data_IF_230715799351
#
_entry.id   IF_230715799351
#
_cell.length_a   1.000
_cell.length_b   1.000
_cell.length_c   1.000
_cell.angle_alpha   90.00
_cell.angle_beta   90.00
_cell.angle_gamma   90.00
#
_symmetry.space_group_name_H-M   'P 1'
#
loop_
_entity.id
_entity.type
_entity.pdbx_description
1 polymer ?
#
# COMPACT_ATOMS: atom_id res chain seq x y z
N UNK A 1 -8.14 22.68 -13.73
CA UNK A 1 -6.83 21.63 -12.96
C UNK A 1 -7.06 21.79 -11.41
N UNK A 2 -7.52 23.01 -10.85
CA UNK A 2 -6.92 23.55 -9.42
C UNK A 2 -7.73 22.84 -8.62
N UNK A 3 -9.12 21.93 -8.87
CA UNK A 3 -9.10 21.08 -7.77
C UNK A 3 -8.69 19.52 -7.86
N UNK A 4 -7.72 19.26 -8.91
CA UNK A 4 -7.41 17.82 -8.96
C UNK A 4 -6.06 18.16 -8.49
N UNK A 5 -5.30 19.42 -8.49
CA UNK A 5 -4.05 19.67 -7.79
C UNK A 5 -4.13 19.50 -6.32
N UNK A 6 -5.53 20.06 -5.52
CA UNK A 6 -5.86 20.52 -4.20
C UNK A 6 -6.34 18.79 -3.76
N UNK A 7 -6.64 18.15 -4.24
CA UNK A 7 -6.61 16.52 -4.28
C UNK A 7 -5.46 15.74 -3.86
N UNK A 8 -4.62 15.58 -4.32
CA UNK A 8 -3.05 15.82 -3.85
C UNK A 8 -2.39 16.43 -2.99
N UNK A 9 -2.84 17.87 -2.69
CA UNK A 9 -2.30 18.73 -1.53
C UNK A 9 -2.53 17.98 -0.04
N UNK A 10 -4.24 17.99 -0.26
CA UNK A 10 -5.14 17.31 0.98
C UNK A 10 -4.33 16.31 1.30
N UNK A 11 -4.45 14.86 0.32
CA UNK A 11 -4.01 13.64 0.53
C UNK A 11 -2.50 13.96 1.31
N UNK A 12 -1.59 14.80 0.85
CA UNK A 12 -0.20 15.10 1.66
C UNK A 12 -0.36 15.77 2.97
N UNK A 13 -1.14 16.33 2.80
CA UNK A 13 -1.08 16.92 4.00
C UNK A 13 -1.85 16.38 5.67
N UNK A 14 -2.71 15.11 5.02
CA UNK A 14 -3.14 13.97 5.43
C UNK A 14 -2.38 13.26 5.84
N UNK A 15 -1.42 12.87 5.35
CA UNK A 15 -0.61 12.22 5.30
C UNK A 15 0.99 12.12 6.66
N UNK A 16 0.88 14.01 6.06
CA UNK A 16 1.84 14.51 7.37
C UNK A 16 1.61 14.55 8.64
N UNK A 17 -0.06 14.85 8.24
CA UNK A 17 -0.39 15.36 10.06
C UNK A 17 -0.23 13.76 10.42
N UNK A 18 -0.93 12.67 10.18
CA UNK A 18 -1.01 11.23 10.68
C UNK A 18 0.23 10.63 11.03
N UNK A 19 1.46 11.25 10.27
CA UNK A 19 2.74 10.81 10.28
C UNK A 19 3.47 11.67 11.56
N UNK A 20 2.98 12.40 11.69
CA UNK A 20 3.68 13.38 12.99
C UNK A 20 2.85 13.38 14.37
N UNK A 21 1.26 12.83 13.79
CA UNK A 21 0.82 12.51 15.19
C UNK A 21 1.09 11.02 15.52
N UNK A 22 1.27 9.75 14.83
CA UNK A 22 2.36 8.83 15.07
C UNK A 22 3.47 9.05 16.12
N UNK A 23 4.24 9.68 15.16
CA UNK A 23 5.79 10.11 15.80
C UNK A 23 5.82 10.61 16.96
N UNK A 24 4.57 11.53 17.40
CA UNK A 24 4.59 12.04 18.73
C UNK A 24 4.03 11.53 19.41
N UNK A 25 3.23 10.36 18.95
CA UNK A 25 2.55 9.14 19.62
C UNK A 25 3.40 8.51 20.70
N UNK A 26 4.87 7.90 19.83
CA UNK A 26 5.97 6.78 19.12
C UNK A 26 6.92 7.37 20.63
N UNK A 27 7.48 9.10 20.38
CA UNK A 27 8.31 9.42 21.35
C UNK A 27 7.20 9.52 23.03
N UNK A 28 6.01 9.75 23.18
CA UNK A 28 4.95 9.60 24.37
C UNK A 28 5.16 8.38 24.90
N UNK A 29 5.19 7.35 24.20
CA UNK A 29 5.53 6.19 25.09
C UNK A 29 6.96 6.26 25.09
N UNK A 30 7.85 6.25 24.49
CA UNK A 30 9.22 5.62 24.61
C UNK A 30 9.63 6.73 26.10
N UNK A 31 9.53 7.98 26.60
CA UNK A 31 9.81 8.49 27.46
C UNK A 31 8.67 8.11 28.57
N UNK A 32 7.60 7.44 28.29
CA UNK A 32 6.94 6.42 30.00
C UNK A 32 7.37 5.59 30.30
N UNK A 33 8.55 5.14 29.37
CA UNK A 33 9.00 3.24 29.97
C UNK A 33 10.61 3.86 30.64
N UNK A 34 9.94 3.03 32.27
CA UNK A 34 11.00 3.24 33.30
C UNK A 34 12.67 2.84 32.47
N UNK A 35 13.51 3.72 32.76
CA UNK A 35 14.65 3.42 32.50
C UNK A 35 14.94 4.62 30.91
N UNK A 36 14.36 4.46 30.13
CA UNK A 36 14.76 5.48 28.69
C UNK A 36 14.25 6.65 28.98
N UNK A 37 13.67 7.18 29.91
CA UNK A 37 13.52 8.57 30.66
C UNK A 37 14.55 8.94 30.90
N UNK A 38 15.60 8.40 31.44
CA UNK A 38 17.20 8.70 31.86
C UNK A 38 17.87 9.38 30.61
N UNK A 39 17.37 9.03 29.74
CA UNK A 39 18.07 8.79 28.47
C UNK A 39 17.59 9.84 27.20
N UNK A 40 16.42 9.88 27.37
CA UNK A 40 15.61 10.73 26.24
C UNK A 40 15.14 11.87 26.89
N UNK A 41 15.96 13.14 26.69
CA UNK A 41 15.39 14.55 27.47
C UNK A 41 14.50 15.29 26.41
N UNK A 42 13.55 15.73 27.23
CA UNK A 42 11.85 16.53 26.70
C UNK A 42 12.61 17.45 25.36
N UNK A 43 13.65 17.76 24.97
CA UNK A 43 14.43 18.36 23.73
C UNK A 43 14.14 17.48 22.51
N UNK A 44 13.28 16.23 22.72
CA UNK A 44 13.30 15.66 21.53
C UNK A 44 12.04 15.71 21.15
N UNK A 45 10.92 16.44 22.06
CA UNK A 45 9.69 17.03 21.05
C UNK A 45 9.97 18.25 20.32
N UNK A 46 10.87 19.24 20.37
CA UNK A 46 11.71 19.99 20.00
C UNK A 46 12.78 19.78 18.96
N UNK A 47 13.26 18.98 18.48
CA UNK A 47 13.89 18.37 17.73
C UNK A 47 13.16 18.40 16.27
N UNK A 48 13.20 19.16 15.29
CA UNK A 48 12.00 19.05 14.16
C UNK A 48 13.38 18.41 12.95
N UNK A 49 14.63 18.53 13.43
CA UNK A 49 15.47 17.86 12.14
C UNK A 49 15.05 16.08 12.51
N UNK A 50 15.30 15.17 13.29
CA UNK A 50 15.18 14.17 14.36
C UNK A 50 13.66 14.07 13.36
N UNK A 51 12.83 14.48 13.74
CA UNK A 51 11.32 14.47 13.05
C UNK A 51 11.09 14.22 11.86
N UNK A 52 12.00 15.08 10.92
CA UNK A 52 11.78 14.76 9.46
C UNK A 52 12.57 14.13 8.84
N UNK A 53 13.68 13.89 9.83
CA UNK A 53 14.40 12.28 9.14
C UNK A 53 13.80 11.37 9.37
N UNK A 54 13.00 10.92 10.36
CA UNK A 54 12.57 9.79 10.59
C UNK A 54 11.38 10.05 9.46
N UNK A 55 10.58 10.96 9.37
CA UNK A 55 9.33 11.17 8.29
C UNK A 55 9.61 10.79 7.13
N UNK A 56 10.55 11.20 6.45
CA UNK A 56 11.48 10.81 5.26
C UNK A 56 11.59 9.26 5.77
N UNK A 57 12.48 8.13 6.32
CA UNK A 57 12.47 7.03 6.65
C UNK A 57 11.09 6.41 6.39
N UNK A 58 10.37 6.78 7.62
CA UNK A 58 9.06 5.96 7.05
C UNK A 58 8.01 6.33 5.84
N UNK A 59 8.95 7.39 5.12
CA UNK A 59 7.62 7.57 3.86
C UNK A 59 8.38 6.37 2.83
N UNK A 60 9.58 6.53 3.12
CA UNK A 60 10.09 5.44 2.06
C UNK A 60 9.74 4.07 2.03
N UNK A 61 9.66 3.88 3.93
CA UNK A 61 9.25 2.31 4.08
C UNK A 61 8.02 2.00 3.87
N UNK A 62 6.81 3.10 3.90
CA UNK A 62 5.63 2.91 3.52
C UNK A 62 5.52 2.82 2.03
N UNK A 63 6.27 3.19 1.07
CA UNK A 63 6.13 2.97 -0.36
C UNK A 63 6.69 1.51 -0.87
N UNK A 64 7.88 1.34 0.29
CA UNK A 64 8.24 0.40 -0.54
C UNK A 64 7.19 -0.97 0.35
N UNK A 65 6.67 -0.71 0.99
CA UNK A 65 5.58 -2.39 1.98
C UNK A 65 4.45 -1.98 1.23
N UNK A 66 3.94 -0.80 0.41
CA UNK A 66 2.75 -0.50 -0.53
C UNK A 66 3.01 -1.63 -1.86
N UNK A 67 4.60 -1.38 -2.66
CA UNK A 67 4.74 -2.18 -3.87
C UNK A 67 5.19 -3.85 -3.11
N UNK A 68 5.87 -3.96 -2.37
CA UNK A 68 5.85 -5.46 -1.77
C UNK A 68 4.71 -6.36 -1.12
N UNK A 69 3.70 -5.24 -0.90
CA UNK A 69 2.41 -5.47 -1.19
C UNK A 69 1.62 -6.57 -2.06
N UNK A 70 1.69 -5.58 -2.76
CA UNK A 70 1.30 -5.63 -4.43
C UNK A 70 2.12 -7.31 -5.02
N UNK A 71 3.32 -7.06 -4.90
CA UNK A 71 4.15 -8.84 -5.52
C UNK A 71 3.78 -9.73 -4.30
N UNK A 72 3.46 -9.55 -3.46
CA UNK A 72 2.90 -10.99 -2.56
C UNK A 72 1.90 -11.39 -2.57
N UNK A 73 0.43 -10.59 -3.03
CA UNK A 73 -0.54 -10.50 -3.28
C UNK A 73 -0.61 -11.76 -4.78
N UNK A 74 0.39 -11.36 -5.88
CA UNK A 74 0.55 -11.89 -6.96
C UNK A 74 0.95 -13.23 -6.80
N UNK A 75 2.35 -13.01 -5.60
CA UNK A 75 2.48 -14.69 -5.44
C UNK A 75 1.23 -15.79 -5.26
N UNK A 76 0.83 -15.25 -3.98
CA UNK A 76 -0.41 -15.86 -3.48
C UNK A 76 -1.41 -16.32 -4.45
N UNK A 77 -1.52 -15.59 -5.53
CA UNK A 77 -2.48 -15.48 -6.98
C UNK A 77 -1.81 -16.72 -7.63
N UNK A 78 -1.00 -17.00 -7.77
CA UNK A 78 -0.11 -17.89 -8.63
C UNK A 78 -0.10 -19.24 -8.26
N UNK A 79 -0.03 -19.29 -6.86
CA UNK A 79 0.34 -20.44 -6.08
C UNK A 79 -1.10 -20.81 -6.02
N UNK A 80 -2.14 -20.08 -5.65
CA UNK A 80 -3.80 -20.29 -5.80
C UNK A 80 -4.03 -21.27 -6.76
N UNK A 81 -3.81 -20.57 -8.00
CA UNK A 81 -4.16 -21.12 -9.35
C UNK A 81 -3.23 -22.81 -9.46
N UNK A 82 -2.26 -22.47 -9.08
CA UNK A 82 -1.35 -23.88 -8.96
C UNK A 82 -2.14 -25.20 -8.36
N UNK A 83 -1.54 -24.44 -7.09
CA UNK A 83 -2.75 -25.69 -5.60
C UNK A 83 -4.17 -25.72 -6.52
N UNK A 84 -4.83 -25.30 -7.38
CA UNK A 84 -6.11 -25.41 -7.69
C UNK A 84 -6.02 -26.37 -8.86
N UNK A 85 -5.05 -26.11 -10.09
CA UNK A 85 -5.06 -26.79 -11.02
C UNK A 85 -4.78 -27.95 -10.15
N UNK A 86 -3.46 -28.39 -9.48
CA UNK A 86 -3.55 -29.52 -9.26
C UNK A 86 -3.63 -30.21 -8.34
N UNK A 87 -4.84 -29.92 -7.69
CA UNK A 87 -6.16 -30.56 -6.83
C UNK A 87 -7.37 -30.72 -7.82
N UNK A 88 -7.83 -30.35 -8.81
CA UNK A 88 -8.21 -30.88 -9.90
C UNK A 88 -8.31 -32.08 -10.75
N UNK A 89 -6.57 -32.08 -11.18
CA UNK A 89 -6.16 -33.08 -11.85
C UNK A 89 -5.90 -34.22 -11.07
N UNK A 90 -6.04 -34.03 -9.54
CA UNK A 90 -5.50 -34.84 -8.67
C UNK A 90 -4.62 -35.26 -8.85
N UNK A 91 -3.55 -34.39 -9.13
CA UNK A 91 -1.65 -34.53 -9.00
C UNK A 91 -1.35 -34.52 -7.57
N UNK A 92 0.00 -35.20 -7.24
CA UNK A 92 0.13 -35.11 -6.08
C UNK A 92 0.89 -33.53 -5.52
N UNK A 93 0.67 -32.83 -4.28
CA UNK A 93 0.91 -31.33 -4.02
C UNK A 93 2.23 -31.51 -3.75
N UNK A 94 3.05 -32.31 -3.83
CA UNK A 94 4.81 -32.74 -3.63
C UNK A 94 5.16 -31.45 -4.99
N UNK A 95 4.21 -32.06 -6.13
CA UNK A 95 5.17 -31.27 -7.24
C UNK A 95 4.42 -30.15 -7.99
N UNK A 96 3.80 -29.31 -6.96
CA UNK A 96 3.11 -27.64 -6.95
C UNK A 96 4.52 -27.00 -7.63
N UNK A 97 5.09 -26.52 -6.60
CA UNK A 97 6.66 -25.48 -7.46
C UNK A 97 7.21 -26.56 -8.68
N UNK A 98 7.18 -27.17 -8.97
CA UNK A 98 7.76 -28.08 -9.83
C UNK A 98 6.95 -27.82 -11.47
N UNK A 99 5.50 -27.61 -11.39
CA UNK A 99 4.84 -27.16 -12.16
C UNK A 99 4.93 -26.32 -12.52
N UNK A 100 5.36 -25.09 -11.82
CA UNK A 100 5.64 -23.33 -12.20
C UNK A 100 5.99 -23.39 -13.56
N UNK A 101 5.46 -23.09 -15.03
CA UNK A 101 6.21 -22.98 -16.23
C UNK A 101 6.08 -21.53 -16.51
N UNK A 102 6.39 -21.47 -17.66
CA UNK A 102 6.45 -19.19 -18.05
C UNK A 102 4.83 -19.37 -18.71
N UNK A 103 3.92 -20.27 -19.10
CA UNK A 103 2.83 -20.29 -19.42
C UNK A 103 1.80 -19.99 -18.05
N UNK A 104 1.98 -20.81 -17.06
CA UNK A 104 1.22 -21.16 -15.96
C UNK A 104 1.75 -19.18 -15.09
N UNK A 105 2.66 -18.94 -15.27
CA UNK A 105 2.79 -17.40 -14.92
C UNK A 105 2.63 -16.57 -15.62
N UNK A 106 2.46 -16.64 -17.10
CA UNK A 106 1.53 -15.83 -17.55
C UNK A 106 -0.44 -16.07 -17.06
N UNK A 107 -1.15 -17.01 -17.14
CA UNK A 107 -2.15 -17.00 -16.97
C UNK A 107 -2.50 -16.44 -15.36
N UNK A 108 -1.46 -16.58 -14.39
CA UNK A 108 -1.21 -16.11 -13.10
C UNK A 108 -1.38 -14.76 -13.34
N UNK A 109 -0.67 -13.86 -14.08
CA UNK A 109 -0.79 -12.78 -14.23
C UNK A 109 -1.85 -12.29 -14.45
N UNK A 110 -2.75 -12.73 -15.56
CA UNK A 110 -3.99 -12.09 -15.68
C UNK A 110 -4.98 -12.37 -15.02
N UNK A 111 -5.26 -13.32 -14.16
CA UNK A 111 -6.18 -13.97 -13.21
C UNK A 111 -5.55 -12.71 -12.08
N UNK A 112 -4.86 -12.14 -11.68
CA UNK A 112 -3.95 -11.18 -10.96
C UNK A 112 -4.58 -9.80 -11.72
N UNK A 113 -4.55 -9.40 -12.42
CA UNK A 113 -5.16 -8.41 -13.12
C UNK A 113 -6.23 -8.22 -12.81
N UNK A 114 -7.23 -9.17 -13.14
CA UNK A 114 -8.51 -9.40 -13.24
C UNK A 114 -9.21 -9.38 -12.09
N UNK A 115 -8.57 -10.42 -11.21
CA UNK A 115 -9.30 -10.76 -9.88
C UNK A 115 -8.85 -9.35 -8.77
N UNK A 116 -7.58 -8.87 -8.59
CA UNK A 116 -7.16 -8.19 -7.65
C UNK A 116 -7.04 -6.49 -8.15
N UNK A 117 -6.36 -6.48 -9.50
CA UNK A 117 -6.52 -4.86 -10.07
C UNK A 117 -8.09 -4.84 -10.40
N UNK A 118 -9.14 -5.23 -10.95
CA UNK A 118 -10.21 -4.81 -11.50
C UNK A 118 -10.88 -5.62 -10.84
N UNK A 119 -11.65 -6.78 -10.47
CA UNK A 119 -12.43 -6.88 -9.27
C UNK A 119 -12.82 -5.90 -8.26
N UNK A 120 -11.21 -6.38 -7.11
CA UNK A 120 -11.69 -6.46 -5.83
C UNK A 120 -11.05 -4.76 -5.93
N UNK A 121 -10.56 -3.96 -6.60
CA UNK A 121 -10.03 -2.94 -7.16
C UNK A 121 -11.22 -2.17 -7.11
N UNK A 122 -12.57 -2.64 -8.08
CA UNK A 122 -13.64 -2.21 -8.12
C UNK A 122 -14.11 -1.90 -6.73
N UNK A 123 -14.84 -3.46 -6.51
CA UNK A 123 -15.49 -3.39 -5.36
C UNK A 123 -15.11 -2.73 -3.88
N UNK A 124 -14.11 -2.37 -3.65
CA UNK A 124 -13.36 -1.68 -2.98
C UNK A 124 -13.59 -0.28 -2.72
N UNK A 125 -13.49 0.14 -4.31
CA UNK A 125 -14.18 1.68 -4.60
C UNK A 125 -15.95 1.91 -4.39
N UNK A 126 -16.63 0.69 -3.90
CA UNK A 126 -17.98 1.09 -3.84
C UNK A 126 -18.08 1.37 -2.35
N UNK A 127 -17.34 0.42 -1.34
CA UNK A 127 -17.10 0.80 -0.16
C UNK A 127 -17.27 2.14 0.09
N UNK A 128 -17.88 2.85 1.12
CA UNK A 128 -17.23 3.84 1.77
C UNK A 128 -17.37 3.98 2.80
N UNK A 129 -15.71 3.00 3.47
CA UNK A 129 -14.98 2.80 4.59
C UNK A 129 -14.36 4.21 5.10
N UNK A 130 -15.38 4.75 5.89
CA UNK A 130 -14.45 6.06 6.73
C UNK A 130 -13.87 6.01 7.53
N UNK A 131 -12.71 6.17 7.75
CA UNK A 131 -12.03 5.63 9.05
C UNK A 131 -12.14 6.78 9.85
N UNK A 132 -12.05 6.32 11.44
CA UNK A 132 -12.17 7.75 12.37
C UNK A 132 -10.80 8.91 12.19
N UNK A 133 -9.66 8.19 11.92
CA UNK A 133 -8.39 9.18 11.12
C UNK A 133 -8.93 10.17 10.60
N UNK A 134 -9.75 10.05 9.29
CA UNK A 134 -10.23 10.48 8.31
C UNK A 134 -10.71 11.86 8.38
N UNK A 135 -12.01 11.11 9.72
CA UNK A 135 -12.76 12.06 10.59
C UNK A 135 -12.36 13.31 11.13
N UNK A 136 -11.64 13.22 11.70
CA UNK A 136 -11.34 13.72 13.11
C UNK A 136 -10.24 14.81 11.75
N UNK A 137 -9.38 14.18 10.91
CA UNK A 137 -8.68 15.44 10.13
C UNK A 137 -10.08 16.25 9.11
N UNK A 138 -10.44 15.73 8.51
CA UNK A 138 -11.35 17.00 7.99
C UNK A 138 -12.01 17.62 8.86
N UNK A 139 -12.62 17.41 9.93
CA UNK A 139 -13.31 18.23 10.88
C UNK A 139 -12.44 19.23 11.78
N UNK A 140 -10.91 18.62 12.18
CA UNK A 140 -10.44 19.40 12.71
C UNK A 140 -9.73 20.81 11.42
N UNK A 141 -9.55 20.26 10.42
CA UNK A 141 -9.03 21.47 9.26
C UNK A 141 -10.56 21.91 8.69
N UNK A 142 -11.75 21.95 9.33
CA UNK A 142 -12.55 22.41 8.60
C UNK A 142 -13.12 22.15 7.01
N UNK A 143 -12.42 20.70 6.79
CA UNK A 143 -12.92 20.52 4.92
C UNK A 143 -13.90 20.19 4.80
N UNK A 144 -14.45 20.21 3.31
CA UNK A 144 -15.73 19.77 2.91
C UNK A 144 -15.54 18.51 2.96
N UNK A 145 -16.66 17.13 3.81
CA UNK A 145 -16.42 16.25 4.01
C UNK A 145 -16.83 15.36 2.32
N UNK A 146 -17.17 16.06 1.35
CA UNK A 146 -17.58 15.36 0.33
C UNK A 146 -16.44 15.16 -0.54
N UNK A 147 -15.83 16.82 -0.22
CA UNK A 147 -14.83 16.99 -1.54
C UNK A 147 -13.38 16.52 -1.30
N UNK A 148 -12.82 16.43 0.32
CA UNK A 148 -12.07 15.54 0.69
C UNK A 148 -11.98 13.90 0.28
N UNK A 149 -13.31 12.96 0.81
CA UNK A 149 -13.25 11.60 0.56
C UNK A 149 -13.02 11.58 -1.03
N UNK A 150 -14.06 12.01 -1.65
CA UNK A 150 -13.72 12.25 -3.51
C UNK A 150 -12.12 12.23 -3.30
N UNK A 151 -11.33 13.65 -2.50
CA UNK A 151 -9.90 13.65 -3.43
C UNK A 151 -8.87 12.52 -2.50
N UNK A 152 -9.46 12.25 -1.84
CA UNK A 152 -8.59 10.32 -0.83
C UNK A 152 -8.66 9.26 -1.70
N UNK A 153 -9.81 8.96 -2.10
CA UNK A 153 -10.57 7.99 -2.97
C UNK A 153 -9.47 7.97 -4.30
N UNK A 154 -9.93 8.97 -5.10
CA UNK A 154 -9.08 9.26 -6.28
C UNK A 154 -7.33 9.11 -6.03
N UNK A 155 -6.82 9.69 -5.04
CA UNK A 155 -5.20 9.95 -5.29
C UNK A 155 -5.28 8.37 -4.72
N UNK A 156 -6.08 7.89 -4.44
CA UNK A 156 -5.51 6.47 -3.91
C UNK A 156 -6.06 5.31 -4.51
N UNK A 157 -6.92 5.52 -5.63
CA UNK A 157 -6.58 4.68 -7.04
C UNK A 157 -5.65 5.03 -7.88
N UNK A 158 -4.73 6.47 -8.34
CA UNK A 158 -3.76 6.45 -9.28
C UNK A 158 -2.90 5.72 -7.79
N UNK A 159 -2.75 5.98 -6.74
CA UNK A 159 -1.06 5.59 -6.66
C UNK A 159 -1.47 4.10 -6.33
N UNK A 160 -2.25 3.36 -6.36
CA UNK A 160 -2.65 1.78 -6.53
C UNK A 160 -2.60 1.73 -7.41
N UNK A 161 -2.73 2.31 -8.76
CA UNK A 161 -2.91 2.06 -10.12
C UNK A 161 -0.98 2.16 -10.53
N UNK A 162 -0.45 3.00 -9.89
CA UNK A 162 1.25 2.83 -9.91
C UNK A 162 1.53 1.80 -9.57
N UNK A 163 1.41 1.47 -8.31
CA UNK A 163 1.76 -0.09 -7.64
C UNK A 163 1.79 -0.99 -8.39
N UNK A 164 0.17 -1.11 -8.66
CA UNK A 164 0.27 -2.69 -9.15
C UNK A 164 1.04 -2.14 -10.58
N UNK A 165 1.24 -1.66 -11.56
CA UNK A 165 1.92 -1.27 -12.87
C UNK A 165 3.17 -1.50 -12.92
N UNK A 166 4.22 -0.93 -11.49
CA UNK A 166 5.62 -1.23 -11.45
C UNK A 166 5.49 -2.72 -11.13
N UNK A 167 4.70 -3.13 -10.08
CA UNK A 167 4.47 -4.61 -9.75
C UNK A 167 4.48 -5.15 -11.08
N UNK A 168 3.67 -5.47 -12.00
CA UNK A 168 3.99 -6.22 -13.25
C UNK A 168 5.02 -5.67 -14.41
N UNK A 169 5.79 -4.45 -13.83
CA UNK A 169 6.82 -4.20 -14.85
C UNK A 169 7.95 -5.59 -14.04
N UNK A 170 8.25 -5.55 -12.94
CA UNK A 170 9.03 -5.99 -12.38
C UNK A 170 8.74 -7.13 -12.25
N UNK A 171 7.78 -8.14 -12.52
CA UNK A 171 7.53 -9.43 -12.56
C UNK A 171 7.89 -9.86 -14.02
N UNK A 172 7.39 -9.08 -14.88
CA UNK A 172 7.74 -9.11 -16.60
C UNK A 172 8.98 -9.14 -16.61
N UNK A 173 10.19 -8.37 -15.45
CA UNK A 173 11.41 -8.33 -15.94
C UNK A 173 11.72 -10.01 -14.96
N UNK A 174 11.31 -10.34 -13.95
CA UNK A 174 11.31 -11.64 -13.39
C UNK A 174 11.07 -12.83 -14.47
N UNK A 175 10.11 -12.68 -14.87
CA UNK A 175 9.65 -13.83 -15.61
C UNK A 175 10.51 -13.98 -16.82
N UNK A 176 11.34 -12.54 -17.63
CA UNK A 176 12.41 -12.75 -18.58
C UNK A 176 11.54 -12.53 -19.70
N UNK A 177 10.35 -11.84 -19.55
CA UNK A 177 9.27 -12.41 -20.15
C UNK A 177 8.19 -10.51 -20.61
N UNK A 178 8.75 -9.66 -21.63
CA UNK A 178 8.10 -8.26 -21.93
C UNK A 178 6.97 -8.40 -22.48
N UNK A 179 5.97 -9.67 -22.57
CA UNK A 179 4.93 -9.46 -22.87
C UNK A 179 4.01 -9.09 -21.99
N UNK A 180 4.31 -9.85 -20.58
CA UNK A 180 3.46 -9.61 -19.42
C UNK A 180 3.19 -8.10 -19.17
N UNK A 181 4.44 -7.05 -19.67
CA UNK A 181 4.69 -5.71 -18.93
C UNK A 181 3.09 -4.79 -19.91
N UNK A 182 2.71 -5.39 -21.06
CA UNK A 182 1.87 -4.93 -21.72
C UNK A 182 0.65 -5.53 -22.20
N UNK A 183 0.37 -6.12 -21.36
CA UNK A 183 -1.33 -7.37 -20.97
C UNK A 183 -1.42 -6.69 -19.17
#
# INVERSE_FOLDING_TARGET
MKVLASFFKEDWHYFKYNLSKTLNGIFYFLCRIPGVKKVINERIYAAYELKSLLSILLTILSILYSFLIKIFVFVIVILTQVSLITFFKGDKFSDVFSKIDQPMMQQGAFLWLLLVVVIWGFYNHFSVITTQKLIDFYTAFSLSRNQFILGQKFVGIIKNAIFYFFAGLFYGYVANNMTLVLF
#
